data_IF_635521349668
#
_entry.id   IF_635521349668
#
_cell.length_a   1.000
_cell.length_b   1.000
_cell.length_c   1.000
_cell.angle_alpha   90.00
_cell.angle_beta   90.00
_cell.angle_gamma   90.00
#
_symmetry.space_group_name_H-M   'P 1'
#
loop_
_entity.id
_entity.type
_entity.pdbx_description
1 polymer ?
#
# COMPACT_ATOMS: atom_id res chain seq x y z
N UNK A 1 18.38 -7.25 -5.30
CA UNK A 1 17.71 -7.61 -3.72
C UNK A 1 16.53 -8.61 -3.92
N UNK A 2 16.61 -9.42 -2.82
CA UNK A 2 15.47 -10.55 -2.98
C UNK A 2 14.31 -9.82 -2.86
N UNK A 3 13.09 -10.46 -3.08
CA UNK A 3 11.78 -10.92 -3.58
C UNK A 3 10.91 -10.55 -2.25
N UNK A 4 11.92 -11.80 -1.23
CA UNK A 4 11.33 -11.59 0.24
C UNK A 4 11.28 -10.57 0.83
N UNK A 5 12.35 -9.76 0.93
CA UNK A 5 12.30 -8.17 0.65
C UNK A 5 10.89 -7.07 0.66
N UNK A 6 10.75 -7.18 -0.46
CA UNK A 6 9.44 -6.54 -1.25
C UNK A 6 8.51 -6.75 -0.31
N UNK A 7 7.85 -8.67 -0.24
CA UNK A 7 7.00 -8.89 0.77
C UNK A 7 7.31 -8.40 2.24
N UNK A 8 8.33 -8.17 2.94
CA UNK A 8 8.31 -7.80 4.32
C UNK A 8 7.81 -6.11 4.24
N UNK A 9 8.73 -5.96 3.46
CA UNK A 9 8.28 -4.25 3.42
C UNK A 9 7.02 -3.67 3.08
N UNK A 10 5.68 -4.46 2.35
CA UNK A 10 4.57 -4.58 1.97
C UNK A 10 4.04 -4.42 3.12
N UNK A 11 4.47 -6.00 4.08
CA UNK A 11 3.72 -5.91 4.93
C UNK A 11 3.76 -5.14 6.56
N UNK A 12 5.19 -4.17 6.44
CA UNK A 12 5.41 -3.42 7.05
C UNK A 12 4.36 -2.08 7.09
N UNK A 13 4.51 -1.51 5.80
CA UNK A 13 3.74 -0.56 4.69
C UNK A 13 2.28 -0.84 5.53
N UNK A 14 1.45 -2.27 4.80
CA UNK A 14 -0.13 -2.09 5.23
C UNK A 14 -0.01 -2.18 6.84
N UNK A 15 0.46 -2.72 7.79
CA UNK A 15 0.79 -2.98 9.30
C UNK A 15 0.21 -1.05 9.21
N UNK A 16 1.54 -0.29 9.30
CA UNK A 16 1.69 0.76 9.92
C UNK A 16 0.50 1.49 9.15
N UNK A 17 0.15 1.26 7.97
CA UNK A 17 -1.20 2.22 7.23
C UNK A 17 -2.23 1.74 7.71
N UNK A 18 -2.40 0.76 8.36
CA UNK A 18 -3.63 0.07 8.83
C UNK A 18 -3.85 0.32 10.29
N UNK A 19 -2.85 0.31 11.36
CA UNK A 19 -2.98 1.03 12.45
C UNK A 19 -3.24 2.73 12.30
N UNK A 20 -2.19 3.09 11.20
CA UNK A 20 -2.51 4.55 11.47
C UNK A 20 -4.06 5.22 10.80
N UNK A 21 -4.35 4.52 10.38
CA UNK A 21 -6.23 4.70 9.76
C UNK A 21 -7.15 4.04 10.71
N UNK A 22 -6.56 2.87 11.58
CA UNK A 22 -7.78 2.73 12.50
C UNK A 22 -7.66 3.96 13.56
N UNK A 23 -6.36 4.27 14.21
CA UNK A 23 -6.28 5.12 15.38
C UNK A 23 -6.51 6.98 14.86
N UNK A 24 -6.46 6.72 13.76
CA UNK A 24 -6.34 8.82 12.73
C UNK A 24 -7.77 8.52 11.99
N UNK A 25 -9.36 7.05 12.10
CA UNK A 25 -9.64 7.47 11.22
C UNK A 25 -10.42 8.76 11.08
N UNK A 26 -11.25 9.03 12.28
CA UNK A 26 -11.55 10.56 12.63
C UNK A 26 -10.85 12.13 12.02
N UNK A 27 -10.07 11.95 12.44
CA UNK A 27 -8.94 13.05 11.38
C UNK A 27 -8.87 12.86 9.75
N UNK A 28 -8.47 12.02 9.02
CA UNK A 28 -8.22 11.53 8.15
C UNK A 28 -9.75 11.99 7.43
N UNK A 29 -11.04 11.62 8.17
CA UNK A 29 -12.52 12.02 7.66
C UNK A 29 -12.45 13.41 7.31
N UNK A 30 -12.13 14.36 8.53
CA UNK A 30 -12.00 15.93 8.52
C UNK A 30 -11.30 16.59 7.37
N UNK A 31 -10.11 15.76 6.98
CA UNK A 31 -9.33 16.40 5.89
C UNK A 31 -9.93 17.16 4.73
N UNK A 32 -9.19 18.61 4.72
CA UNK A 32 -10.10 19.32 3.57
C UNK A 32 -11.41 19.51 3.73
N UNK A 33 -12.11 19.36 5.19
CA UNK A 33 -13.54 19.10 5.30
C UNK A 33 -13.77 20.32 6.70
N UNK A 34 -13.07 21.46 6.79
CA UNK A 34 -13.37 22.05 8.27
C UNK A 34 -14.71 22.08 8.67
N UNK A 35 -16.02 22.20 7.86
CA UNK A 35 -17.34 22.02 8.24
C UNK A 35 -18.20 20.79 8.09
N UNK A 36 -17.66 19.62 8.33
CA UNK A 36 -18.12 18.24 8.10
C UNK A 36 -19.00 18.04 8.99
N UNK A 37 -20.16 17.45 9.05
CA UNK A 37 -21.53 17.09 9.53
C UNK A 37 -21.46 16.07 10.56
N UNK A 38 -22.02 15.68 11.60
CA UNK A 38 -21.80 14.34 12.50
C UNK A 38 -21.73 13.29 11.98
N UNK A 39 -22.81 12.87 10.97
CA UNK A 39 -23.22 12.01 10.32
C UNK A 39 -22.40 11.51 8.87
N UNK A 40 -21.46 13.07 8.11
CA UNK A 40 -21.14 12.97 6.86
C UNK A 40 -19.05 12.08 7.75
N UNK A 41 -19.35 12.79 9.06
CA UNK A 41 -17.57 12.36 10.00
C UNK A 41 -18.07 11.20 10.47
N UNK A 42 -18.85 10.95 10.98
CA UNK A 42 -19.52 8.92 11.56
C UNK A 42 -19.06 7.73 9.80
N UNK A 43 -20.01 8.61 8.92
CA UNK A 43 -19.75 7.57 8.08
C UNK A 43 -18.36 7.89 7.23
N UNK A 44 -17.69 8.62 6.91
CA UNK A 44 -16.20 8.98 6.49
C UNK A 44 -14.94 8.11 7.56
N UNK A 45 -15.53 8.22 8.86
CA UNK A 45 -14.69 7.22 9.63
C UNK A 45 -14.55 5.76 9.76
N UNK A 46 -16.19 5.44 9.52
CA UNK A 46 -16.07 4.41 9.06
C UNK A 46 -15.62 3.62 7.61
N UNK A 47 -15.29 4.24 6.92
CA UNK A 47 -14.68 4.29 5.60
C UNK A 47 -13.52 3.90 6.11
N UNK A 48 -12.58 4.88 6.44
CA UNK A 48 -11.13 4.80 6.77
C UNK A 48 -10.82 3.17 8.30
N UNK A 49 -12.29 3.16 8.83
CA UNK A 49 -11.76 1.84 9.67
C UNK A 49 -11.70 0.69 8.79
N UNK A 50 -12.68 0.40 7.80
CA UNK A 50 -12.79 -0.51 6.78
C UNK A 50 -11.54 -1.09 6.48
N UNK A 51 -11.34 0.23 5.74
CA UNK A 51 -9.46 0.51 4.95
C UNK A 51 -8.13 -0.26 6.07
N UNK A 52 -8.98 0.48 7.05
CA UNK A 52 -7.64 -0.41 8.54
C UNK A 52 -7.78 -1.68 8.28
N UNK A 53 -8.51 -2.13 8.73
CA UNK A 53 -9.09 -3.83 8.71
C UNK A 53 -8.85 -4.36 7.34
N UNK A 54 -8.90 -3.89 6.47
CA UNK A 54 -8.67 -4.58 5.30
C UNK A 54 -6.69 -4.27 5.11
N UNK A 55 -6.09 -3.70 5.31
CA UNK A 55 -4.69 -3.44 5.69
C UNK A 55 -4.28 -4.10 6.05
N UNK A 56 -4.27 -4.10 7.45
CA UNK A 56 -4.19 -5.37 8.66
C UNK A 56 -4.35 -6.96 8.49
N UNK A 57 -5.33 -7.13 7.77
CA UNK A 57 -5.46 -8.42 7.57
C UNK A 57 -4.51 -8.78 6.41
N UNK A 58 -4.41 -7.64 5.37
CA UNK A 58 -3.57 -7.96 4.12
C UNK A 58 -2.13 -8.36 5.08
N UNK A 59 -1.35 -7.61 5.57
CA UNK A 59 -0.08 -7.35 6.84
C UNK A 59 -0.12 -8.68 7.12
N UNK A 60 -1.53 -9.31 7.97
CA UNK A 60 -1.75 -10.47 8.60
C UNK A 60 -1.20 -12.10 7.58
N UNK A 61 -1.47 -11.86 6.40
CA UNK A 61 -1.85 -13.07 4.97
C UNK A 61 0.22 -12.65 4.66
N UNK A 62 0.54 -11.43 4.51
CA UNK A 62 2.12 -11.36 4.15
C UNK A 62 3.06 -11.87 5.28
N UNK A 63 2.65 -11.89 6.45
CA UNK A 63 3.47 -12.27 7.47
C UNK A 63 3.55 -13.62 7.21
N UNK A 64 2.15 -14.68 6.61
CA UNK A 64 2.68 -15.75 6.74
C UNK A 64 3.43 -16.16 5.36
N UNK A 65 2.91 -15.37 4.33
CA UNK A 65 3.67 -15.79 2.62
C UNK A 65 4.91 -16.09 3.29
N UNK A 66 5.08 -15.11 4.60
CA UNK A 66 7.09 -15.10 4.36
C UNK A 66 7.55 -16.54 4.60
N UNK A 67 6.87 -17.36 4.82
CA UNK A 67 7.35 -19.13 5.29
C UNK A 67 7.11 -19.69 3.71
N UNK A 68 6.75 -19.25 2.37
CA UNK A 68 6.95 -19.15 1.38
C UNK A 68 7.67 -20.10 0.66
N UNK A 69 8.50 -20.74 -0.32
CA UNK A 69 9.20 -21.31 -1.15
C UNK A 69 9.70 -20.02 -1.65
N UNK A 70 10.83 -20.09 -2.69
CA UNK A 70 11.07 -19.05 -2.99
C UNK A 70 10.31 -19.23 -4.66
N UNK A 71 10.13 -19.85 -4.92
CA UNK A 71 9.13 -19.93 -6.52
C UNK A 71 7.85 -18.99 -6.41
N UNK A 72 7.31 -19.34 -4.88
CA UNK A 72 5.91 -18.80 -4.59
C UNK A 72 6.33 -17.39 -3.95
N UNK A 73 7.24 -17.35 -3.50
CA UNK A 73 7.74 -15.37 -3.19
C UNK A 73 8.04 -15.14 -4.44
N UNK A 74 8.32 -15.15 -5.35
CA UNK A 74 8.50 -14.80 -6.32
C UNK A 74 7.58 -14.43 -7.28
N UNK A 75 6.30 -15.60 -7.42
CA UNK A 75 4.95 -15.59 -8.00
C UNK A 75 4.21 -14.01 -7.21
N UNK A 76 4.34 -14.31 -5.76
CA UNK A 76 3.90 -13.10 -4.87
C UNK A 76 3.87 -11.80 -5.48
N UNK A 77 5.80 -11.52 -4.96
CA UNK A 77 6.52 -10.59 -4.87
C UNK A 77 6.16 -9.71 -6.26
N UNK A 78 5.85 -10.22 -7.83
CA UNK A 78 5.11 -9.85 -9.21
C UNK A 78 3.86 -9.57 -8.92
N UNK A 79 2.87 -9.86 -8.62
CA UNK A 79 1.62 -9.59 -7.89
C UNK A 79 1.81 -8.48 -7.24
N UNK A 80 2.43 -8.27 -5.84
CA UNK A 80 2.93 -7.22 -5.11
C UNK A 80 3.20 -6.16 -6.19
N UNK A 81 3.97 -5.73 -7.10
CA UNK A 81 4.64 -4.44 -7.76
C UNK A 81 3.34 -4.56 -8.61
N UNK A 82 2.71 -5.42 -9.72
CA UNK A 82 1.65 -4.67 -9.99
C UNK A 82 0.65 -4.13 -9.25
N UNK A 83 -0.03 -4.50 -8.06
CA UNK A 83 -0.48 -3.92 -7.21
C UNK A 83 -0.08 -2.48 -7.22
N UNK A 84 1.31 -2.00 -6.74
CA UNK A 84 1.47 -0.85 -6.45
C UNK A 84 1.64 0.06 -7.56
N UNK A 85 1.74 -0.53 -8.89
CA UNK A 85 1.29 0.48 -10.59
C UNK A 85 -0.30 1.06 -10.09
N UNK A 86 -1.07 -0.21 -9.51
CA UNK A 86 -2.54 0.04 -9.52
C UNK A 86 -2.95 0.92 -8.67
N UNK A 87 -1.98 0.66 -7.56
CA UNK A 87 -1.83 2.21 -6.13
C UNK A 87 -1.65 3.21 -7.10
N UNK A 88 -0.58 3.69 -7.58
CA UNK A 88 0.24 4.70 -7.74
C UNK A 88 -1.10 5.24 -8.98
N UNK A 89 -1.88 4.73 -9.99
CA UNK A 89 -2.44 5.05 -10.69
C UNK A 89 -3.84 5.83 -10.04
N UNK A 90 -4.14 4.88 -8.99
CA UNK A 90 -4.97 5.60 -8.15
C UNK A 90 -5.11 7.01 -7.81
N UNK A 91 -3.78 6.90 -6.94
CA UNK A 91 -3.49 7.82 -5.91
C UNK A 91 -2.93 8.75 -7.46
N UNK A 92 -2.23 9.07 -8.35
CA UNK A 92 -1.95 10.03 -9.27
C UNK A 92 -3.40 10.32 -9.66
N UNK A 93 -4.49 9.25 -10.04
CA UNK A 93 -6.02 9.84 -10.64
C UNK A 93 -6.64 10.99 -9.53
N UNK A 94 -6.41 10.32 -8.54
CA UNK A 94 -7.18 11.29 -7.34
C UNK A 94 -6.20 12.73 -7.08
N UNK A 95 -5.25 12.70 -7.48
CA UNK A 95 -4.30 14.26 -7.68
C UNK A 95 -4.99 15.19 -8.29
N UNK A 96 -5.50 14.56 -9.32
CA UNK A 96 -5.97 15.35 -10.96
C UNK A 96 -7.05 15.73 -10.55
N UNK A 97 -8.05 14.76 -9.98
CA UNK A 97 -9.15 14.56 -10.08
C UNK A 97 -10.64 15.77 -9.05
N UNK A 98 -9.97 15.26 -8.02
CA UNK A 98 -10.25 15.95 -6.42
C UNK A 98 -10.13 17.14 -6.19
N UNK A 99 -10.50 17.94 -5.88
CA UNK A 99 -10.81 19.52 -5.66
C UNK A 99 -9.47 19.90 -4.96
N UNK A 100 -8.71 21.23 -5.18
CA UNK A 100 -7.87 21.46 -4.46
C UNK A 100 -8.18 21.36 -3.10
N UNK A 101 -7.23 20.67 -2.04
CA UNK A 101 -7.30 21.10 -0.78
C UNK A 101 -8.44 19.16 0.05
N UNK A 102 -9.23 18.63 -1.15
CA UNK A 102 -9.11 17.28 -0.58
C UNK A 102 -8.29 16.01 -1.55
N UNK A 103 -7.52 16.62 -2.45
CA UNK A 103 -7.13 16.27 -3.33
C UNK A 103 -5.72 15.30 -2.34
N UNK A 104 -5.32 13.97 -2.69
CA UNK A 104 -3.55 13.70 -2.14
C UNK A 104 -2.93 14.73 -1.99
N UNK A 105 -1.91 15.32 -0.90
CA UNK A 105 -0.59 16.10 -1.56
C UNK A 105 -0.09 15.65 -2.47
N UNK A 106 0.04 16.42 -3.57
CA UNK A 106 1.06 16.23 -4.52
C UNK A 106 2.46 15.01 -4.09
N UNK A 107 3.32 15.98 -3.29
CA UNK A 107 3.97 14.60 -2.58
C UNK A 107 4.13 13.08 -2.55
N UNK A 108 2.62 12.79 -2.43
CA UNK A 108 2.16 11.29 -2.32
C UNK A 108 2.06 10.44 -3.68
N UNK A 109 2.03 11.31 -4.91
CA UNK A 109 2.73 10.70 -6.34
C UNK A 109 4.09 10.34 -6.14
N UNK A 110 4.80 11.45 -5.74
CA UNK A 110 6.15 10.99 -5.81
C UNK A 110 6.66 9.37 -4.84
N UNK A 111 5.94 9.52 -4.25
CA UNK A 111 6.40 8.33 -2.74
C UNK A 111 5.68 7.26 -3.53
N UNK A 112 4.47 7.22 -3.79
CA UNK A 112 3.67 5.66 -4.70
C UNK A 112 4.79 5.24 -5.97
N UNK A 113 5.06 6.63 -6.82
CA UNK A 113 5.79 5.92 -8.06
C UNK A 113 7.47 5.65 -7.49
N UNK A 114 8.10 6.08 -6.64
CA UNK A 114 9.15 5.76 -5.79
C UNK A 114 8.76 4.33 -5.34
N UNK A 115 7.93 3.79 -4.90
CA UNK A 115 7.97 2.74 -4.38
C UNK A 115 7.48 1.74 -4.91
N UNK A 116 6.74 2.08 -6.34
CA UNK A 116 6.02 1.28 -7.76
C UNK A 116 7.98 1.13 -8.30
N UNK A 117 8.68 1.72 -8.69
CA UNK A 117 9.49 1.65 -9.54
C UNK A 117 10.32 0.57 -8.75
N UNK A 118 10.48 0.68 -7.37
CA UNK A 118 11.36 0.15 -6.54
C UNK A 118 10.92 -1.50 -6.40
N UNK A 119 9.35 -1.67 -6.68
CA UNK A 119 8.40 -3.02 -6.26
C UNK A 119 8.72 -3.06 -7.71
N UNK A 120 8.89 -2.73 -8.77
CA UNK A 120 9.51 -3.60 -10.08
C UNK A 120 10.71 -4.13 -9.72
N UNK A 121 11.56 -3.11 -10.20
CA UNK A 121 12.57 -4.00 -10.12
C UNK A 121 13.27 -4.65 -8.92
N UNK A 122 12.45 -4.94 -7.77
CA UNK A 122 12.90 -6.27 -7.18
C UNK A 122 12.13 -7.35 -7.75
N UNK A 123 10.84 -7.23 -8.48
CA UNK A 123 10.41 -8.31 -8.89
C UNK A 123 10.94 -9.28 -9.84
N UNK A 124 10.94 -7.93 -10.93
CA UNK A 124 11.19 -8.06 -12.40
C UNK A 124 12.63 -8.19 -13.13
N UNK A 125 13.77 -7.51 -12.00
CA UNK A 125 14.98 -6.84 -12.22
C UNK A 125 16.18 -7.45 -12.06
N UNK A 126 15.57 -8.50 -11.02
CA UNK A 126 16.82 -8.93 -10.55
C UNK A 126 16.74 -10.60 -11.31
N UNK A 127 17.79 -11.05 -11.98
CA UNK A 127 18.30 -12.09 -12.56
C UNK A 127 18.18 -13.50 -11.79
N UNK A 128 17.85 -14.34 -12.42
CA UNK A 128 17.86 -15.79 -11.72
C UNK A 128 19.11 -15.85 -11.12
N UNK A 129 19.63 -15.84 -9.87
CA UNK A 129 20.80 -16.44 -9.51
C UNK A 129 20.69 -18.22 -9.78
N UNK A 130 21.13 -18.48 -10.54
CA UNK A 130 21.43 -19.92 -11.52
C UNK A 130 21.18 -20.82 -10.18
N UNK A 131 20.47 -21.56 -10.09
CA UNK A 131 20.32 -22.72 -8.80
C UNK A 131 22.10 -23.35 -8.86
N UNK A 132 22.28 -23.29 -7.79
CA UNK A 132 23.41 -23.97 -7.30
C UNK A 132 23.59 -25.50 -7.49
N UNK A 133 24.76 -25.93 -8.54
CA UNK A 133 24.55 -27.50 -8.66
C UNK A 133 25.17 -27.76 -7.19
N UNK A 134 24.88 -28.26 -6.43
CA UNK A 134 25.74 -28.63 -4.96
C UNK A 134 24.76 -30.15 -5.03
#
# INVERSE_FOLDING_TARGET
MKPKTLVTATLVLMALHGLGLLFGAGEAAKMGLPDITPDALNMGKGAYEIAAFFNLFLAAVLFQARKLDATAIRTLSKGIAIGYVVLTAGVVYHIFSLIPGQAPPGAMGGVFGAITLWALYVAFGTKDAEPDPS
#
